data_IF_862491415907
#
_entry.id   IF_862491415907
#
_cell.length_a   1.000
_cell.length_b   1.000
_cell.length_c   1.000
_cell.angle_alpha   90.00
_cell.angle_beta   90.00
_cell.angle_gamma   90.00
#
_symmetry.space_group_name_H-M   'P 1'
#
loop_
_entity.id
_entity.type
_entity.pdbx_description
1 polymer ?
#
# COMPACT_ATOMS: atom_id res chain seq x y z
N UNK A 1 6.23 -0.58 24.32
CA UNK A 1 5.44 0.19 23.14
C UNK A 1 5.98 -0.83 22.27
N UNK A 2 4.93 -1.51 21.12
CA UNK A 2 5.06 -1.93 20.12
C UNK A 2 5.60 -0.84 18.39
N UNK A 3 7.17 -1.47 18.19
CA UNK A 3 7.24 -0.21 16.82
C UNK A 3 6.37 0.31 16.08
N UNK A 4 5.10 -0.49 16.08
CA UNK A 4 3.82 0.00 15.16
C UNK A 4 3.27 1.09 15.72
N UNK A 5 3.09 1.03 17.56
CA UNK A 5 2.66 2.13 17.86
C UNK A 5 3.12 3.96 17.78
N UNK A 6 4.69 3.69 17.34
CA UNK A 6 5.80 4.85 17.67
C UNK A 6 5.46 5.13 16.00
N UNK A 7 4.75 4.08 14.98
CA UNK A 7 5.22 4.62 13.38
C UNK A 7 3.87 5.77 13.10
N UNK A 8 4.25 6.74 12.17
CA UNK A 8 3.63 7.88 11.19
C UNK A 8 1.85 7.25 11.22
N UNK A 9 0.62 8.11 11.79
CA UNK A 9 -0.80 8.33 11.06
C UNK A 9 -0.66 7.40 9.44
N UNK A 10 -0.18 8.27 8.63
CA UNK A 10 0.23 8.58 6.95
C UNK A 10 0.33 7.09 6.88
N UNK A 11 1.96 6.41 7.51
CA UNK A 11 2.16 4.97 6.81
C UNK A 11 1.29 4.31 7.00
N UNK A 12 0.92 4.26 8.49
CA UNK A 12 0.05 2.95 8.50
C UNK A 12 -1.45 3.31 8.11
N UNK A 13 -2.00 4.28 7.57
CA UNK A 13 -2.94 4.04 6.49
C UNK A 13 -2.54 3.83 5.10
N UNK A 14 -1.74 4.30 4.33
CA UNK A 14 -0.61 3.91 3.38
C UNK A 14 -0.64 2.38 3.17
N UNK A 15 0.07 1.74 4.15
CA UNK A 15 -0.09 0.07 4.12
C UNK A 15 -1.13 -0.71 4.54
N UNK A 16 -2.53 0.19 5.00
CA UNK A 16 -3.30 -0.57 5.33
C UNK A 16 -4.12 -0.43 3.97
N UNK A 17 -4.13 0.61 3.25
CA UNK A 17 -4.51 0.74 2.04
C UNK A 17 -3.81 -0.14 0.91
N UNK A 18 -2.97 0.02 0.93
CA UNK A 18 -2.25 -1.00 -0.42
C UNK A 18 -2.01 -2.41 0.00
N UNK A 19 -2.38 -2.88 1.39
CA UNK A 19 -2.77 -4.29 1.76
C UNK A 19 -4.18 -4.15 1.10
N UNK A 20 -5.38 -3.49 0.88
CA UNK A 20 -7.04 -3.87 1.12
C UNK A 20 -6.54 -3.68 -0.41
N UNK A 21 -6.50 -2.90 -1.17
CA UNK A 21 -6.18 -2.15 -2.64
C UNK A 21 -5.21 -3.64 -3.13
N UNK A 22 -4.35 -4.61 -2.61
CA UNK A 22 -3.28 -5.41 -3.41
C UNK A 22 -4.77 -7.07 -3.38
N UNK A 23 -5.22 -7.28 -2.17
CA UNK A 23 -6.11 -8.37 -1.70
C UNK A 23 -7.55 -8.16 -2.90
N UNK A 24 -7.98 -6.93 -2.70
CA UNK A 24 -8.85 -6.86 -3.87
C UNK A 24 -8.54 -7.13 -5.11
N UNK A 25 -7.29 -6.59 -5.95
CA UNK A 25 -6.86 -7.17 -7.25
C UNK A 25 -6.58 -7.90 -7.11
N UNK A 26 -5.84 -9.35 -5.88
CA UNK A 26 -6.00 -10.59 -6.34
C UNK A 26 -7.36 -11.29 -6.22
N UNK A 27 -8.18 -10.72 -5.72
CA UNK A 27 -9.30 -11.72 -5.37
C UNK A 27 -10.18 -11.43 -6.93
N UNK A 28 -9.94 -10.11 -7.43
CA UNK A 28 -11.08 -9.74 -8.88
C UNK A 28 -10.01 -10.59 -9.57
N UNK A 29 -8.70 -10.68 -9.63
CA UNK A 29 -8.11 -11.28 -10.75
C UNK A 29 -8.62 -12.90 -10.83
N UNK A 30 -8.45 -13.57 -9.55
CA UNK A 30 -9.10 -15.19 -9.70
C UNK A 30 -10.15 -15.21 -10.42
N UNK A 31 -11.04 -14.42 -9.82
CA UNK A 31 -12.71 -14.23 -10.26
C UNK A 31 -12.69 -14.22 -11.80
N UNK A 32 -12.06 -13.10 -12.26
CA UNK A 32 -11.74 -12.84 -13.74
C UNK A 32 -11.42 -13.67 -14.98
N UNK A 33 -10.18 -14.26 -13.70
CA UNK A 33 -9.61 -15.85 -14.48
C UNK A 33 -10.77 -16.73 -14.98
N UNK A 34 -11.19 -17.19 -13.64
CA UNK A 34 -12.23 -18.62 -13.67
C UNK A 34 -13.62 -17.89 -14.59
N UNK A 35 -14.11 -16.76 -15.00
CA UNK A 35 -15.30 -16.54 -15.91
C UNK A 35 -14.98 -16.26 -16.87
N UNK A 36 -13.43 -16.06 -17.74
CA UNK A 36 -12.78 -15.83 -18.39
C UNK A 36 -13.24 -14.54 -19.06
N UNK A 37 -13.36 -13.34 -17.95
CA UNK A 37 -14.00 -12.22 -18.23
C UNK A 37 -12.98 -10.47 -18.53
N UNK A 38 -12.61 -10.19 -19.23
CA UNK A 38 -11.87 -9.07 -19.81
C UNK A 38 -11.75 -8.09 -18.93
N UNK A 39 -12.98 -7.77 -19.26
CA UNK A 39 -13.74 -6.03 -18.25
C UNK A 39 -13.01 -6.51 -16.46
N UNK A 40 -13.66 -8.11 -16.03
CA UNK A 40 -12.45 -7.84 -14.55
C UNK A 40 -11.62 -7.81 -14.44
N UNK A 41 -10.81 -8.81 -15.48
CA UNK A 41 -9.41 -9.24 -15.05
C UNK A 41 -8.43 -7.33 -15.13
N UNK A 42 -9.59 -6.66 -16.24
CA UNK A 42 -8.46 -5.05 -16.00
C UNK A 42 -9.20 -4.19 -14.93
N UNK A 43 -10.04 -4.58 -14.50
CA UNK A 43 -10.35 -3.75 -13.29
C UNK A 43 -9.40 -4.48 -12.20
N UNK A 44 -9.31 -5.91 -11.85
CA UNK A 44 -8.24 -6.43 -10.92
C UNK A 44 -7.08 -5.69 -11.38
N UNK A 45 -6.50 -5.42 -12.61
CA UNK A 45 -5.30 -4.91 -12.97
C UNK A 45 -5.16 -3.44 -12.02
N UNK A 46 -6.26 -2.40 -12.38
CA UNK A 46 -6.80 -1.00 -11.82
C UNK A 46 -6.52 -1.61 -10.19
N UNK A 47 -6.98 -2.22 -9.55
CA UNK A 47 -6.92 -2.81 -8.37
C UNK A 47 -5.42 -2.36 -7.94
N UNK A 48 -4.71 -3.40 -8.37
CA UNK A 48 -2.92 -3.92 -8.24
C UNK A 48 -2.84 -2.69 -8.53
N UNK A 49 -2.21 -2.25 -9.52
CA UNK A 49 -1.66 -0.34 -9.99
C UNK A 49 -1.89 0.40 -8.65
N UNK A 50 -2.99 0.39 -8.37
CA UNK A 50 -3.57 1.59 -7.22
C UNK A 50 -2.77 0.59 -5.70
N UNK A 51 -2.62 -0.46 -5.77
CA UNK A 51 -2.54 -0.99 -4.44
C UNK A 51 -0.80 -0.88 -4.73
N UNK A 52 0.06 -1.02 -5.93
CA UNK A 52 1.63 -1.22 -6.14
C UNK A 52 1.49 1.17 -5.38
N UNK A 53 1.15 2.11 -6.17
CA UNK A 53 1.08 2.92 -5.82
C UNK A 53 1.47 3.98 -4.70
N UNK A 54 0.23 3.14 -3.65
CA UNK A 54 -0.15 3.45 -2.43
C UNK A 54 1.34 3.11 -1.72
N UNK A 55 1.32 1.74 -1.75
CA UNK A 55 2.68 1.04 -1.49
C UNK A 55 3.91 1.97 -1.58
N UNK A 56 4.37 2.41 -2.75
CA UNK A 56 5.89 3.10 -2.73
C UNK A 56 5.28 4.62 -2.65
N UNK A 57 3.98 5.31 -2.18
CA UNK A 57 3.84 6.41 -1.54
C UNK A 57 4.46 5.62 -0.10
N UNK A 58 3.86 5.00 0.78
CA UNK A 58 4.33 4.35 1.70
C UNK A 58 5.78 4.02 2.10
N UNK A 59 6.93 3.90 1.33
CA UNK A 59 7.84 3.39 1.23
C UNK A 59 8.72 5.27 1.37
N UNK A 60 7.98 6.07 0.57
CA UNK A 60 8.47 7.32 0.59
C UNK A 60 8.23 8.06 1.94
N UNK A 61 6.79 7.54 2.46
CA UNK A 61 6.68 8.46 4.00
C UNK A 61 7.68 7.96 4.66
N UNK A 62 7.77 6.44 4.97
CA UNK A 62 8.70 5.85 5.91
C UNK A 62 9.85 6.39 5.71
N UNK A 63 10.40 6.65 4.70
CA UNK A 63 12.09 7.39 4.21
C UNK A 63 12.30 8.57 4.58
N UNK A 64 11.39 9.51 4.89
CA UNK A 64 10.83 10.64 4.96
C UNK A 64 10.99 10.71 6.74
N UNK A 65 10.02 10.21 7.20
CA UNK A 65 10.25 10.25 8.71
C UNK A 65 11.34 9.17 9.27
N UNK A 66 12.20 8.71 8.48
CA UNK A 66 13.51 8.18 8.95
C UNK A 66 14.71 9.41 9.16
N UNK A 67 14.91 10.42 8.20
CA UNK A 67 15.20 11.39 7.38
C UNK A 67 14.80 12.72 8.62
N UNK A 68 13.62 12.93 9.12
CA UNK A 68 12.98 13.81 9.88
C UNK A 68 13.53 13.45 11.50
N UNK A 69 13.39 12.13 12.03
CA UNK A 69 14.05 11.67 13.06
C UNK A 69 15.53 11.75 13.49
N UNK A 70 16.57 11.21 12.34
CA UNK A 70 17.77 11.39 12.58
C UNK A 70 18.12 13.08 12.64
N UNK A 71 17.12 14.20 12.09
CA UNK A 71 17.98 15.54 12.03
C UNK A 71 17.50 15.90 13.73
N UNK A 72 16.12 15.26 14.36
CA UNK A 72 16.00 15.79 15.58
C UNK A 72 16.70 15.33 16.60
N UNK A 73 17.78 14.37 16.36
CA UNK A 73 18.81 13.84 17.14
C UNK A 73 20.45 14.68 17.36
N UNK A 74 20.24 15.47 16.06
CA UNK A 74 21.54 16.09 15.37
C UNK A 74 21.09 17.84 16.03
N UNK A 75 20.02 18.23 16.71
CA UNK A 75 19.69 19.83 17.64
C UNK A 75 19.75 19.20 18.94
#
# INVERSE_FOLDING_TARGET
MLPWDQTSKAYKIAIIGSFAFSILGIVLAVIGSQVQNQPVMFTAIGFLIVGIVIHIVGLFIRTRDARVYRKSLKK
#
